data_IF_166310911849
#
_entry.id   IF_166310911849
#
_cell.length_a   1.000
_cell.length_b   1.000
_cell.length_c   1.000
_cell.angle_alpha   90.00
_cell.angle_beta   90.00
_cell.angle_gamma   90.00
#
_symmetry.space_group_name_H-M   'P 1'
#
loop_
_entity.id
_entity.type
_entity.pdbx_description
1 polymer ?
#
# COMPACT_ATOMS: atom_id res chain seq x y z
N UNK A 1 -27.58 -3.28 -12.63
CA UNK A 1 -26.72 -3.46 -12.64
C UNK A 1 -26.16 -4.79 -11.15
N UNK A 2 -25.67 -5.44 -10.67
CA UNK A 2 -25.62 -6.66 -10.45
C UNK A 2 -24.92 -6.32 -9.17
N UNK A 3 -25.83 -6.80 -8.08
CA UNK A 3 -25.25 -6.40 -6.71
C UNK A 3 -24.13 -7.17 -6.08
N UNK A 4 -23.77 -8.50 -6.68
CA UNK A 4 -22.51 -9.33 -6.63
C UNK A 4 -21.39 -8.30 -6.95
N UNK A 5 -20.70 -7.17 -8.32
CA UNK A 5 -19.93 -6.83 -8.40
C UNK A 5 -19.78 -5.58 -7.21
N UNK A 6 -21.17 -5.22 -6.68
CA UNK A 6 -20.58 -4.11 -5.38
C UNK A 6 -20.30 -4.78 -4.43
N UNK A 7 -20.62 -5.94 -4.24
CA UNK A 7 -20.00 -6.55 -2.80
C UNK A 7 -18.41 -6.93 -2.86
N UNK A 8 -17.86 -7.68 -4.26
CA UNK A 8 -17.00 -8.00 -4.26
C UNK A 8 -15.37 -6.72 -4.34
N UNK A 9 -16.01 -5.68 -5.16
CA UNK A 9 -15.69 -4.29 -4.82
C UNK A 9 -15.47 -4.00 -3.02
N UNK A 10 -16.30 -3.70 -2.77
CA UNK A 10 -16.32 -3.64 -1.05
C UNK A 10 -15.78 -4.11 -0.41
N UNK A 11 -15.68 -5.66 -0.92
CA UNK A 11 -14.52 -6.30 0.45
C UNK A 11 -13.04 -6.13 -0.45
N UNK A 12 -12.84 -5.98 -1.40
CA UNK A 12 -11.59 -5.58 -1.85
C UNK A 12 -11.00 -4.45 -1.32
N UNK A 13 -11.35 -3.10 -1.37
CA UNK A 13 -11.19 -2.45 -0.62
C UNK A 13 -11.14 -2.12 1.19
N UNK A 14 -11.88 -3.35 1.66
CA UNK A 14 -12.06 -3.29 3.14
C UNK A 14 -10.37 -4.10 3.34
N UNK A 15 -10.06 -5.04 2.55
CA UNK A 15 -8.63 -5.55 2.70
C UNK A 15 -7.64 -4.69 2.32
N UNK A 16 -7.31 -4.17 1.74
CA UNK A 16 -6.45 -2.90 1.13
C UNK A 16 -6.00 -1.90 2.43
N UNK A 17 -7.70 -1.47 3.20
CA UNK A 17 -7.25 -0.51 4.21
C UNK A 17 -7.37 -1.31 5.57
N UNK A 18 -7.07 -2.75 5.63
CA UNK A 18 -6.39 -3.20 7.19
C UNK A 18 -5.12 -3.81 6.63
N UNK A 19 -4.22 -4.08 5.89
CA UNK A 19 -2.98 -3.80 5.29
C UNK A 19 -2.30 -2.77 6.11
N UNK A 20 -2.44 -1.53 5.62
CA UNK A 20 -2.02 -0.59 5.85
C UNK A 20 -1.35 -0.09 7.29
N UNK A 21 -2.52 -0.68 8.46
CA UNK A 21 -3.15 -0.03 9.43
C UNK A 21 -2.57 -0.76 10.72
N UNK A 22 -2.09 -1.95 10.42
CA UNK A 22 -1.49 -2.54 11.20
C UNK A 22 0.34 -2.64 11.71
N UNK A 23 0.73 -1.71 12.45
CA UNK A 23 2.46 -3.08 12.75
C UNK A 23 2.27 -3.89 12.72
N UNK A 24 2.81 -4.94 12.52
CA UNK A 24 3.01 -5.98 13.05
C UNK A 24 1.56 -7.32 12.75
N UNK A 25 0.47 -6.91 12.99
CA UNK A 25 -0.34 -7.89 12.76
C UNK A 25 -0.93 -7.94 11.63
N UNK A 26 -0.79 -7.18 10.54
CA UNK A 26 -1.47 -7.26 9.17
C UNK A 26 -1.54 -8.52 8.95
N UNK A 27 -0.75 -9.83 9.49
CA UNK A 27 -0.60 -11.33 8.88
C UNK A 27 -1.18 -12.14 10.07
N UNK A 28 -1.63 -11.45 11.08
CA UNK A 28 -2.32 -12.48 12.17
C UNK A 28 -3.93 -12.55 11.66
N UNK A 29 -4.39 -11.81 10.63
CA UNK A 29 -5.91 -12.34 10.52
C UNK A 29 -6.09 -13.17 9.37
N UNK A 30 -5.04 -14.24 9.15
CA UNK A 30 -4.77 -15.70 8.01
C UNK A 30 -5.20 -17.29 8.58
N UNK A 31 -6.53 -16.89 9.46
CA UNK A 31 -6.90 -18.20 10.23
C UNK A 31 -7.36 -19.58 9.73
N UNK A 32 -7.16 -19.77 8.28
CA UNK A 32 -8.07 -20.55 7.84
C UNK A 32 -7.29 -21.85 6.99
N UNK A 33 -6.00 -22.47 7.15
CA UNK A 33 -5.08 -23.64 6.76
C UNK A 33 -4.31 -24.39 7.46
N UNK A 34 -4.15 -25.99 6.74
CA UNK A 34 -3.87 -27.34 7.41
C UNK A 34 -2.64 -26.86 7.12
N UNK A 35 -1.70 -26.08 7.06
CA UNK A 35 -0.37 -25.98 7.94
C UNK A 35 -0.04 -23.98 7.92
N UNK A 36 -1.08 -23.55 8.81
CA UNK A 36 -1.06 -21.84 9.12
C UNK A 36 1.11 -21.73 9.05
N UNK A 37 1.00 -20.11 8.63
CA UNK A 37 2.79 -19.80 8.96
C UNK A 37 2.55 -19.72 10.11
N UNK A 38 3.72 -19.89 11.01
CA UNK A 38 3.91 -19.60 12.26
C UNK A 38 4.35 -18.33 12.34
N UNK A 39 3.94 -17.45 13.83
CA UNK A 39 4.20 -16.05 13.92
C UNK A 39 5.83 -15.64 13.11
N UNK A 40 7.11 -16.57 13.46
CA UNK A 40 7.91 -16.47 13.20
C UNK A 40 8.11 -16.61 11.89
N UNK A 41 7.97 -16.78 11.04
CA UNK A 41 7.63 -17.45 9.53
C UNK A 41 7.08 -15.94 9.35
N UNK A 42 5.95 -15.11 9.67
CA UNK A 42 5.28 -14.29 9.05
C UNK A 42 6.14 -12.94 9.40
N UNK A 43 7.05 -12.73 10.63
CA UNK A 43 7.70 -11.42 11.19
C UNK A 43 8.93 -11.72 10.16
N UNK A 44 9.67 -13.03 9.40
CA UNK A 44 10.83 -12.97 8.77
C UNK A 44 9.87 -12.43 7.20
N UNK A 45 9.08 -12.78 6.96
CA UNK A 45 8.40 -12.37 5.79
C UNK A 45 8.17 -10.87 5.68
N UNK A 46 7.72 -10.25 6.74
CA UNK A 46 7.30 -8.81 7.14
C UNK A 46 8.57 -7.72 7.01
N UNK A 47 9.18 -8.48 7.59
CA UNK A 47 10.92 -7.65 7.65
C UNK A 47 11.62 -7.71 6.48
N UNK A 48 11.84 -9.10 5.70
CA UNK A 48 12.23 -8.97 4.31
C UNK A 48 11.68 -7.90 3.35
N UNK A 49 10.34 -7.88 3.36
CA UNK A 49 9.64 -6.86 2.49
C UNK A 49 10.05 -5.39 3.06
N UNK A 50 9.96 -5.10 4.47
CA UNK A 50 10.04 -3.34 4.48
C UNK A 50 11.57 -3.06 4.24
N UNK A 51 12.17 -3.99 4.15
CA UNK A 51 13.87 -3.42 4.05
C UNK A 51 14.96 -3.79 2.92
N UNK A 52 14.22 -5.06 2.18
CA UNK A 52 14.73 -5.72 0.78
C UNK A 52 15.44 -4.62 -0.21
N UNK A 53 14.62 -3.47 -0.27
CA UNK A 53 15.44 -2.48 -1.37
C UNK A 53 17.01 -2.23 -0.65
N UNK A 54 16.71 -1.98 0.99
CA UNK A 54 18.01 -1.48 1.14
C UNK A 54 19.32 -2.82 1.42
N UNK A 55 18.77 -4.00 1.63
CA UNK A 55 19.90 -5.28 1.71
C UNK A 55 19.65 -5.89 0.27
N UNK A 56 19.17 -5.50 -0.36
CA UNK A 56 19.15 -6.53 -1.56
C UNK A 56 19.35 -7.94 -1.55
N UNK A 57 18.97 -8.92 -0.52
CA UNK A 57 18.94 -10.36 0.25
C UNK A 57 18.45 -10.66 -0.53
N UNK A 58 18.79 -11.37 -1.85
CA UNK A 58 17.88 -12.19 -3.03
C UNK A 58 18.49 -13.62 -2.37
N UNK A 59 18.71 -14.02 -1.77
CA UNK A 59 18.92 -15.67 -0.38
C UNK A 59 17.71 -15.45 0.84
N UNK A 60 17.65 -14.31 1.03
CA UNK A 60 16.25 -14.64 2.10
C UNK A 60 15.08 -14.15 1.17
N UNK A 61 14.74 -13.42 0.04
CA UNK A 61 13.83 -13.62 -0.38
C UNK A 61 13.44 -14.92 -0.76
N UNK A 62 14.34 -15.83 -1.92
CA UNK A 62 14.28 -16.92 -2.18
C UNK A 62 14.18 -18.01 -1.01
N UNK A 63 14.11 -17.79 -0.10
CA UNK A 63 14.05 -19.03 1.46
C UNK A 63 12.77 -18.88 2.07
N UNK A 64 12.14 -17.22 1.66
CA UNK A 64 10.64 -17.02 2.44
C UNK A 64 9.73 -17.74 1.02
N UNK A 65 10.14 -17.69 0.16
CA UNK A 65 9.10 -18.13 -1.05
C UNK A 65 7.82 -19.84 -0.81
N UNK A 66 8.47 -20.28 0.10
CA UNK A 66 7.45 -21.56 0.46
C UNK A 66 6.38 -20.69 1.60
N UNK A 67 6.84 -20.21 2.14
CA UNK A 67 6.00 -19.42 3.26
C UNK A 67 5.30 -18.62 2.47
N UNK A 68 5.65 -17.39 1.63
CA UNK A 68 5.17 -16.74 0.73
C UNK A 68 4.23 -17.59 0.01
N UNK A 69 3.77 -18.70 -0.36
CA UNK A 69 3.27 -19.52 -1.37
C UNK A 69 2.44 -19.75 -0.35
N UNK A 70 2.28 -20.31 0.85
CA UNK A 70 0.73 -20.22 1.66
C UNK A 70 0.09 -19.27 1.99
N UNK A 71 0.72 -18.57 2.22
CA UNK A 71 0.21 -17.08 2.15
C UNK A 71 -0.82 -16.68 1.32
N UNK A 72 -0.41 -16.83 -0.29
CA UNK A 72 -0.60 -16.61 -1.63
C UNK A 72 -1.90 -17.37 -1.61
N UNK A 73 -2.25 -18.64 -1.16
CA UNK A 73 -3.18 -19.84 -1.32
C UNK A 73 -4.27 -18.95 -0.23
N UNK A 74 -3.82 -18.58 0.24
CA UNK A 74 -4.82 -18.20 1.56
C UNK A 74 -6.18 -16.47 1.43
N UNK A 75 -5.35 -15.93 0.56
CA UNK A 75 -6.33 -14.73 0.04
C UNK A 75 -5.62 -14.00 -1.68
N UNK A 76 -6.39 -14.61 -2.19
CA UNK A 76 -6.52 -13.77 -3.45
C UNK A 76 -6.25 -12.45 -3.59
N UNK A 77 -6.36 -11.44 -2.69
CA UNK A 77 -5.91 -10.07 -2.43
C UNK A 77 -4.53 -10.17 -1.82
N UNK A 78 -3.82 -10.83 -1.24
CA UNK A 78 -2.49 -10.69 -1.10
C UNK A 78 -1.64 -10.99 -2.12
N UNK A 79 -2.56 -11.53 -3.47
CA UNK A 79 -1.34 -11.91 -4.37
C UNK A 79 -0.19 -10.19 -4.75
N UNK A 80 -1.13 -9.55 -5.57
CA UNK A 80 -0.70 -8.41 -5.61
C UNK A 80 0.89 -7.80 -5.41
N UNK A 81 0.50 -7.22 -3.92
CA UNK A 81 1.81 -6.57 -3.44
C UNK A 81 2.86 -7.82 -3.62
N UNK A 82 3.08 -8.97 -3.28
CA UNK A 82 3.99 -10.38 -3.45
C UNK A 82 4.48 -10.46 -4.85
N UNK A 83 3.42 -10.41 -5.89
CA UNK A 83 3.73 -10.15 -7.42
C UNK A 83 4.77 -9.09 -7.86
N UNK A 84 3.84 -8.10 -7.02
CA UNK A 84 4.85 -6.31 -7.23
C UNK A 84 6.66 -6.98 -6.64
N UNK A 85 6.10 -7.11 -5.63
CA UNK A 85 7.91 -7.69 -4.74
C UNK A 85 8.64 -8.61 -5.23
N UNK A 86 8.53 -9.86 -5.96
CA UNK A 86 9.17 -10.51 -6.54
C UNK A 86 9.75 -10.16 -7.88
N UNK A 87 8.93 -9.49 -8.66
CA UNK A 87 8.89 -8.73 -10.14
C UNK A 87 10.24 -7.61 -10.03
N UNK A 88 9.80 -6.86 -9.20
CA UNK A 88 11.15 -5.70 -8.14
C UNK A 88 12.40 -6.57 -8.41
N UNK A 89 12.31 -7.56 -6.82
CA UNK A 89 13.35 -8.31 -6.94
C UNK A 89 14.41 -8.80 -7.62
N UNK A 90 13.63 -9.69 -8.67
CA UNK A 90 13.87 -10.10 -9.57
C UNK A 90 14.85 -9.47 -10.50
N UNK A 91 14.23 -8.03 -11.03
CA UNK A 91 14.71 -7.31 -11.74
C UNK A 91 16.03 -6.74 -11.36
N UNK A 92 15.88 -5.81 -9.95
CA UNK A 92 16.72 -5.07 -9.15
C UNK A 92 18.05 -6.02 -9.75
N UNK A 93 18.36 -7.33 -9.10
CA UNK A 93 19.04 -8.07 -8.96
C UNK A 93 19.82 -9.23 -10.12
N UNK A 94 18.79 -9.10 -11.13
CA UNK A 94 19.03 -10.23 -12.49
C UNK A 94 20.72 -10.10 -12.93
N UNK A 95 21.14 -9.20 -12.58
CA UNK A 95 22.73 -9.55 -13.25
C UNK A 95 23.66 -10.12 -12.74
N UNK A 96 23.15 -10.19 -11.61
CA UNK A 96 23.92 -11.07 -10.95
C UNK A 96 23.33 -12.36 -10.23
N UNK A 97 22.01 -12.34 -10.44
CA UNK A 97 21.87 -13.38 -9.58
C UNK A 97 20.26 -14.24 -10.41
N UNK A 98 20.34 -14.07 -12.18
CA UNK A 98 19.84 -14.91 -13.12
C UNK A 98 19.52 -16.36 -12.69
N UNK A 99 20.74 -16.96 -11.98
CA UNK A 99 20.91 -18.59 -12.09
C UNK A 99 19.57 -19.04 -11.02
N UNK A 100 19.47 -18.35 -9.16
CA UNK A 100 19.09 -18.42 -9.04
C UNK A 100 17.23 -18.24 -8.89
N UNK A 101 17.26 -16.72 -9.16
CA UNK A 101 15.55 -16.01 -10.12
C UNK A 101 14.84 -17.95 -10.73
N UNK A 102 15.74 -18.16 -11.87
CA UNK A 102 15.55 -19.38 -12.76
C UNK A 102 14.74 -20.69 -12.17
N UNK A 103 15.98 -20.71 -10.89
CA UNK A 103 15.51 -21.96 -9.73
C UNK A 103 14.52 -21.60 -8.94
N UNK A 104 14.27 -20.21 -8.55
CA UNK A 104 13.08 -19.64 -7.63
C UNK A 104 11.61 -19.72 -8.80
N UNK A 105 11.72 -19.15 -9.55
CA UNK A 105 10.60 -19.44 -10.45
C UNK A 105 9.92 -20.55 -10.11
N UNK A 106 10.92 -21.72 -10.66
CA UNK A 106 10.19 -23.61 -10.19
C UNK A 106 9.56 -23.95 -9.01
N UNK A 107 10.16 -22.79 -8.00
CA UNK A 107 9.53 -23.06 -6.50
C UNK A 107 8.68 -22.25 -6.29
N UNK A 108 8.43 -20.91 -6.75
CA UNK A 108 6.86 -19.81 -6.57
C UNK A 108 5.67 -21.12 -6.83
N UNK A 109 4.57 -20.25 -6.44
CA UNK A 109 3.10 -20.50 -7.27
C UNK A 109 3.19 -19.56 -8.47
N UNK A 110 2.02 -19.81 -9.03
CA UNK A 110 1.56 -19.92 -10.76
C UNK A 110 2.29 -18.23 -10.84
N UNK A 111 1.17 -17.06 -9.75
CA UNK A 111 1.65 -15.83 -9.82
C UNK A 111 2.71 -15.20 -9.42
N UNK A 112 3.72 -16.03 -8.76
CA UNK A 112 5.15 -15.67 -8.21
C UNK A 112 6.09 -15.87 -9.60
N UNK A 113 5.77 -16.89 -10.25
CA UNK A 113 6.80 -17.70 -11.60
C UNK A 113 6.28 -16.73 -12.23
N UNK A 114 5.05 -16.31 -12.74
CA UNK A 114 5.00 -15.24 -13.80
C UNK A 114 5.80 -14.07 -13.32
N UNK A 115 5.79 -13.31 -12.49
CA UNK A 115 6.53 -12.37 -12.05
C UNK A 115 7.44 -12.20 -12.09
N UNK A 116 8.48 -13.27 -11.36
CA UNK A 116 9.79 -13.61 -11.67
C UNK A 116 10.36 -13.87 -13.20
N UNK A 117 9.12 -14.37 -13.79
CA UNK A 117 9.42 -15.09 -15.41
C UNK A 117 9.21 -13.34 -16.48
N UNK A 118 8.25 -12.53 -15.80
CA UNK A 118 8.47 -11.47 -16.64
C UNK A 118 9.68 -10.54 -16.55
N UNK A 119 10.54 -10.32 -15.06
CA UNK A 119 11.64 -10.04 -15.00
C UNK A 119 12.96 -10.85 -15.84
N UNK A 120 13.06 -11.99 -15.67
CA UNK A 120 13.66 -12.66 -16.27
C UNK A 120 13.96 -12.60 -17.86
N UNK A 121 12.41 -11.99 -18.73
CA UNK A 121 12.51 -11.53 -19.80
C UNK A 121 12.18 -10.23 -19.88
N UNK A 122 12.86 -9.43 -18.85
CA UNK A 122 13.60 -8.07 -19.21
C UNK A 122 11.77 -7.03 -19.16
N UNK A 123 10.92 -7.09 -18.69
CA UNK A 123 10.00 -6.80 -18.89
C UNK A 123 9.71 -5.43 -17.72
N UNK A 124 9.24 -4.07 -18.41
CA UNK A 124 9.43 -2.89 -17.58
C UNK A 124 8.17 -2.87 -16.43
N UNK A 125 8.27 -1.87 -15.82
CA UNK A 125 7.07 -2.04 -14.87
C UNK A 125 5.67 -1.73 -15.64
N UNK A 126 5.82 -1.01 -16.65
CA UNK A 126 4.75 -0.58 -18.04
C UNK A 126 4.27 -2.07 -18.53
N UNK A 127 4.91 -3.01 -18.62
CA UNK A 127 4.76 -4.27 -19.28
C UNK A 127 4.18 -5.03 -18.45
N UNK A 128 4.08 -4.66 -17.28
CA UNK A 128 3.07 -5.21 -16.05
C UNK A 128 2.06 -4.52 -15.30
N UNK A 129 1.98 -3.33 -15.42
CA UNK A 129 1.14 -2.07 -14.71
C UNK A 129 0.98 -1.50 -16.24
N UNK A 130 -0.11 -1.49 -16.90
CA UNK A 130 -0.30 -0.21 -18.12
C UNK A 130 -0.86 1.00 -17.12
N UNK A 131 -0.24 2.28 -17.89
CA UNK A 131 -0.66 3.54 -16.67
C UNK A 131 -1.90 3.80 -16.61
N UNK A 132 -3.08 3.19 -18.15
CA UNK A 132 -4.33 3.40 -18.11
C UNK A 132 -4.96 2.44 -17.28
N UNK A 133 -4.60 1.26 -16.89
CA UNK A 133 -5.19 0.08 -15.71
C UNK A 133 -4.38 0.81 -13.93
N UNK A 134 -3.65 1.86 -13.78
CA UNK A 134 -4.05 2.16 -12.50
C UNK A 134 -4.46 3.03 -11.90
N UNK A 135 -5.98 3.64 -12.54
CA UNK A 135 -6.48 4.25 -12.25
C UNK A 135 -8.06 3.40 -11.74
N UNK A 136 -8.11 2.16 -11.92
CA UNK A 136 -9.65 1.27 -12.10
C UNK A 136 -9.27 -0.07 -11.03
N UNK A 137 -7.89 -0.23 -10.61
CA UNK A 137 -8.20 -2.09 -10.27
C UNK A 137 -6.94 -1.05 -8.25
N UNK A 138 -7.40 -1.65 -7.57
CA UNK A 138 -6.94 -0.95 -6.47
C UNK A 138 -5.14 -2.41 -6.09
N UNK A 139 -5.92 -3.84 -6.85
CA UNK A 139 -4.67 -4.41 -6.88
C UNK A 139 -3.58 -4.16 -7.38
N UNK A 140 -3.30 -3.08 -8.58
CA UNK A 140 -2.43 -2.56 -9.05
C UNK A 140 -1.46 -1.55 -7.83
N UNK A 141 -2.16 -0.77 -7.30
CA UNK A 141 -1.61 0.01 -6.17
C UNK A 141 -0.96 -0.97 -5.33
N UNK A 142 -1.13 -2.34 -4.75
CA UNK A 142 -0.63 -3.42 -4.09
C UNK A 142 0.58 -3.70 -4.67
N UNK A 143 0.13 -3.63 -6.22
CA UNK A 143 1.55 -4.46 -6.70
C UNK A 143 2.88 -3.45 -6.87
N UNK A 144 2.07 -2.13 -7.08
CA UNK A 144 3.24 -0.68 -7.23
C UNK A 144 3.77 -0.89 -6.07
N UNK A 145 3.43 -0.63 -4.83
CA UNK A 145 3.93 -0.96 -2.79
C UNK A 145 4.34 -2.02 -3.10
N UNK A 146 4.44 -3.08 -3.53
CA UNK A 146 5.17 -4.26 -3.76
C UNK A 146 6.94 -4.36 -4.40
N UNK A 147 6.65 -3.57 -5.56
CA UNK A 147 7.47 -3.29 -6.55
C UNK A 147 8.67 -2.22 -5.88
N UNK A 148 8.04 -0.91 -5.05
CA UNK A 148 8.84 -0.48 -4.68
C UNK A 148 9.57 -0.76 -3.15
N UNK A 149 9.11 -1.62 -2.92
CA UNK A 149 10.07 -2.20 -1.68
C UNK A 149 10.82 -3.27 -1.90
N UNK A 150 10.26 -3.92 -3.28
CA UNK A 150 11.44 -4.30 -3.32
C UNK A 150 12.84 -3.51 -4.44
N UNK A 151 12.36 -2.46 -5.06
CA UNK A 151 13.65 -1.92 -6.34
C UNK A 151 13.93 -0.34 -5.24
N UNK A 152 12.77 0.04 -4.10
CA UNK A 152 13.36 1.71 -3.85
C UNK A 152 12.73 2.74 -4.81
N UNK A 153 12.41 2.42 -5.64
CA UNK A 153 12.39 3.36 -7.17
C UNK A 153 10.64 3.72 -6.49
N UNK A 154 11.39 5.27 -6.90
CA UNK A 154 10.44 6.71 -6.41
C UNK A 154 9.14 6.55 -7.33
N UNK A 155 9.51 6.05 -8.78
CA UNK A 155 8.42 5.96 -9.76
C UNK A 155 7.17 5.14 -9.37
N UNK A 156 7.17 4.42 -8.81
CA UNK A 156 5.96 3.43 -8.20
C UNK A 156 5.38 4.39 -7.18
N UNK A 157 5.82 4.71 -6.31
CA UNK A 157 5.10 5.83 -5.20
C UNK A 157 4.23 6.87 -6.06
N UNK A 158 5.07 7.44 -6.90
CA UNK A 158 4.98 8.15 -7.55
C UNK A 158 3.48 8.10 -7.83
N UNK A 159 3.16 6.92 -8.95
CA UNK A 159 1.97 6.34 -9.79
C UNK A 159 0.92 6.24 -8.76
N UNK A 160 0.74 5.69 -7.34
CA UNK A 160 -0.03 5.84 -6.18
C UNK A 160 -0.39 6.89 -5.76
N UNK A 161 0.60 8.03 -5.48
CA UNK A 161 0.20 9.30 -5.05
C UNK A 161 -0.69 9.68 -6.44
N UNK A 162 -0.04 9.88 -7.15
CA UNK A 162 -1.02 10.59 -8.37
C UNK A 162 -2.36 9.97 -8.34
N UNK A 163 -2.44 8.50 -8.78
CA UNK A 163 -3.82 8.34 -8.37
C UNK A 163 -5.20 8.54 -7.46
N UNK A 164 -4.03 9.01 -5.99
CA UNK A 164 -5.35 9.33 -4.62
C UNK A 164 -5.62 10.66 -4.71
N UNK A 165 -4.87 11.78 -6.06
CA UNK A 165 -5.40 12.80 -6.38
C UNK A 165 -6.19 13.34 -7.70
N UNK A 166 -6.62 11.75 -8.32
CA UNK A 166 -7.61 11.93 -9.13
C UNK A 166 -9.01 11.46 -8.92
N UNK A 167 -10.10 12.01 -9.40
CA UNK A 167 -11.23 11.96 -9.48
C UNK A 167 -12.08 11.17 -10.79
N UNK A 168 -13.17 10.58 -10.12
CA UNK A 168 -13.97 9.55 -11.12
C UNK A 168 -14.71 10.32 -11.43
N UNK A 169 -14.92 10.72 -12.75
CA UNK A 169 -15.69 11.82 -13.45
C UNK A 169 -16.94 11.41 -13.56
N UNK A 170 -17.18 10.43 -13.57
CA UNK A 170 -18.84 9.75 -13.75
C UNK A 170 -19.81 9.53 -12.83
N UNK A 171 -19.48 9.32 -11.27
CA UNK A 171 -20.23 8.61 -10.80
C UNK A 171 -20.10 9.71 -9.30
N UNK A 172 -20.68 10.46 -9.28
CA UNK A 172 -20.95 11.95 -8.36
C UNK A 172 -21.13 11.13 -6.67
N UNK A 173 -21.58 10.23 -6.49
CA UNK A 173 -22.01 8.86 -5.73
C UNK A 173 -21.58 8.18 -4.99
N UNK A 174 -20.35 7.59 -5.82
CA UNK A 174 -19.56 6.19 -5.67
C UNK A 174 -17.99 7.10 -5.02
N UNK A 175 -17.73 6.66 -3.56
CA UNK A 175 -16.74 6.68 -2.61
C UNK A 175 -15.84 6.32 -3.59
N UNK A 176 -14.72 6.99 -4.17
CA UNK A 176 -13.40 6.33 -5.13
C UNK A 176 -12.45 5.54 -4.20
N UNK A 177 -12.55 4.41 -3.43
CA UNK A 177 -12.21 3.40 -2.78
C UNK A 177 -10.42 3.21 -2.84
N UNK A 178 -10.52 3.26 -4.37
CA UNK A 178 -8.99 3.12 -4.78
C UNK A 178 -8.19 4.68 -4.63
N UNK A 179 -8.70 5.60 -4.72
CA UNK A 179 -8.13 7.06 -4.23
C UNK A 179 -8.00 6.95 -2.93
N UNK A 180 -9.09 6.81 -2.45
CA UNK A 180 -8.73 6.76 -0.74
C UNK A 180 -7.72 5.79 -0.22
N UNK A 181 -7.68 4.20 -0.76
CA UNK A 181 -6.49 3.43 -0.53
C UNK A 181 -5.47 4.01 -0.96
N UNK A 182 -5.14 4.90 -2.41
CA UNK A 182 -4.05 5.37 -2.55
C UNK A 182 -3.29 6.52 -1.49
N UNK A 183 -4.08 7.56 -1.12
CA UNK A 183 -4.03 8.43 -0.09
C UNK A 183 -3.53 8.08 1.01
N UNK A 184 -3.86 6.79 1.67
CA UNK A 184 -4.13 6.69 3.06
C UNK A 184 -2.54 5.51 3.07
N UNK A 185 -2.89 4.61 1.89
CA UNK A 185 -1.40 3.66 2.17
C UNK A 185 0.15 4.84 1.67
N UNK A 186 -0.06 5.81 0.61
CA UNK A 186 0.67 6.61 0.47
C UNK A 186 1.52 7.39 2.00
N UNK A 187 0.47 8.23 2.64
CA UNK A 187 0.78 8.68 4.44
C UNK A 187 1.42 7.56 5.26
N UNK A 188 0.59 6.35 5.40
CA UNK A 188 1.42 5.56 6.43
C UNK A 188 2.82 4.99 6.00
N UNK A 189 3.01 5.07 4.48
CA UNK A 189 4.72 4.48 3.96
C UNK A 189 4.98 5.67 3.95
N UNK A 190 4.84 7.00 3.82
CA UNK A 190 5.49 7.88 4.02
C UNK A 190 6.62 8.32 5.36
N UNK A 191 5.98 7.59 6.30
CA UNK A 191 6.72 7.80 7.76
C UNK A 191 7.80 6.91 7.40
N UNK A 192 7.74 5.99 7.16
CA UNK A 192 9.12 4.68 7.35
C UNK A 192 9.91 4.87 6.41
N UNK A 193 9.15 5.87 5.05
CA UNK A 193 10.27 5.50 3.68
C UNK A 193 10.74 7.29 3.11
N UNK A 194 11.41 7.53 3.69
CA UNK A 194 12.07 8.73 3.05
C UNK A 194 11.85 9.37 1.57
N UNK A 195 11.72 8.11 0.73
CA UNK A 195 11.28 8.26 -0.90
C UNK A 195 10.19 8.24 -0.97
N UNK A 196 9.18 7.49 -0.67
CA UNK A 196 7.66 7.93 -0.43
C UNK A 196 7.51 9.03 0.18
N UNK A 197 7.97 9.81 0.94
CA UNK A 197 7.97 11.08 1.62
C UNK A 197 7.55 11.77 0.91
N UNK A 198 9.29 11.94 0.10
CA UNK A 198 9.14 13.16 -1.04
C UNK A 198 9.20 13.08 -2.36
N UNK A 199 8.81 11.91 -2.33
CA UNK A 199 7.10 12.38 -3.60
C UNK A 199 6.06 12.26 -3.48
N UNK A 200 5.42 12.17 -1.78
CA UNK A 200 4.16 12.92 -1.40
C UNK A 200 4.54 14.97 -1.14
N UNK A 201 5.71 14.58 -0.98
CA UNK A 201 6.06 16.48 -0.72
C UNK A 201 5.73 17.17 -2.22
N UNK A 202 6.76 15.96 -3.01
CA UNK A 202 6.97 17.02 -4.60
C UNK A 202 5.13 17.15 -5.33
N UNK A 203 4.31 15.85 -4.76
CA UNK A 203 3.02 16.05 -5.03
C UNK A 203 2.48 17.50 -4.42
N UNK A 204 2.48 17.38 -3.26
CA UNK A 204 2.08 18.76 -2.77
C UNK A 204 2.09 19.81 -2.72
N UNK A 205 3.22 20.10 -3.28
CA UNK A 205 3.83 21.45 -4.01
C UNK A 205 3.99 21.39 -5.52
N UNK A 206 3.18 20.53 -6.11
CA UNK A 206 3.81 20.82 -7.61
C UNK A 206 2.14 20.52 -8.67
N UNK A 207 1.72 19.77 -7.68
CA UNK A 207 0.16 19.15 -8.63
C UNK A 207 -0.68 20.04 -8.75
N UNK A 208 -1.94 20.39 -9.69
CA UNK A 208 -2.64 21.10 -9.90
C UNK A 208 -3.71 21.24 -8.61
N UNK A 209 -3.94 22.53 -8.30
CA UNK A 209 -5.16 22.57 -7.24
C UNK A 209 -6.34 21.48 -7.22
N UNK A 210 -6.88 21.12 -7.83
CA UNK A 210 -8.16 20.38 -7.96
C UNK A 210 -7.36 18.57 -7.33
N UNK A 211 -6.41 18.45 -7.55
CA UNK A 211 -5.53 17.45 -7.32
C UNK A 211 -5.11 16.91 -5.83
N UNK A 212 -4.93 18.28 -5.53
CA UNK A 212 -4.21 18.30 -3.68
C UNK A 212 -5.50 18.23 -3.30
N UNK A 213 -6.66 19.45 -3.30
CA UNK A 213 -7.51 19.05 -3.11
C UNK A 213 -8.57 17.74 -2.59
N UNK A 214 -8.21 16.60 -4.14
CA UNK A 214 -8.84 15.82 -3.67
C UNK A 214 -8.06 14.53 -2.85
N UNK A 215 -6.65 14.39 -2.91
CA UNK A 215 -5.78 13.78 -1.86
C UNK A 215 -6.15 14.16 -0.73
N UNK A 216 -5.72 15.23 -0.37
CA UNK A 216 -6.07 15.71 1.12
C UNK A 216 -7.57 16.36 2.15
N UNK A 217 -8.79 16.10 0.87
CA UNK A 217 -9.54 16.04 1.50
C UNK A 217 -10.42 15.39 2.36
N UNK A 218 -11.40 15.96 3.37
CA UNK A 218 -11.80 17.14 3.60
C UNK A 218 -11.02 18.47 4.08
N UNK A 219 -9.87 17.67 5.10
CA UNK A 219 -9.08 18.31 6.08
C UNK A 219 -7.67 17.25 5.92
N UNK A 220 -6.47 18.46 6.11
CA UNK A 220 -5.19 18.05 6.39
C UNK A 220 -5.36 17.36 7.52
N UNK A 221 -4.85 16.12 8.15
CA UNK A 221 -4.59 15.55 9.32
C UNK A 221 -3.45 15.37 9.90
N UNK A 222 -3.06 15.22 11.16
CA UNK A 222 -1.84 15.19 11.82
C UNK A 222 -1.09 13.98 11.18
N UNK A 223 -1.28 12.81 10.74
CA UNK A 223 -0.40 12.12 10.23
C UNK A 223 -0.03 12.90 8.91
N UNK A 224 -1.09 13.25 7.79
CA UNK A 224 -0.33 13.76 6.91
C UNK A 224 0.29 15.37 7.12
N UNK A 225 0.52 16.09 7.86
CA UNK A 225 1.44 16.87 8.85
C UNK A 225 2.29 15.88 9.05
N UNK A 226 2.65 15.60 10.07
CA UNK A 226 3.57 15.24 10.13
C UNK A 226 4.68 14.33 9.47
N UNK A 227 4.50 14.07 7.87
CA UNK A 227 5.72 13.66 7.10
C UNK A 227 5.43 14.52 5.73
N UNK A 228 5.03 16.04 5.95
CA UNK A 228 4.91 17.43 4.91
C UNK A 228 5.82 18.34 5.51
N UNK A 229 6.29 18.87 4.55
CA UNK A 229 7.07 20.31 5.45
C UNK A 229 6.54 21.42 5.48
N UNK A 230 6.77 22.13 6.26
CA UNK A 230 5.63 23.87 6.87
C UNK A 230 5.30 24.49 5.05
N UNK A 231 6.32 24.00 3.73
CA UNK A 231 5.74 24.60 2.86
C UNK A 231 4.83 23.85 1.73
N UNK A 232 4.89 22.44 2.03
CA UNK A 232 4.16 21.69 1.08
C UNK A 232 2.52 22.23 2.02
N UNK A 233 2.26 21.90 3.80
CA UNK A 233 1.49 22.05 4.15
C UNK A 233 0.79 23.66 4.12
N UNK A 234 1.60 24.88 3.94
CA UNK A 234 0.90 25.95 3.68
C UNK A 234 0.16 25.91 2.09
N UNK A 235 1.15 25.22 0.97
CA UNK A 235 0.34 25.15 -0.33
C UNK A 235 -0.84 24.44 -0.34
N UNK A 236 -1.10 23.14 0.42
CA UNK A 236 -2.46 22.54 0.52
C UNK A 236 -3.15 22.97 1.06
N UNK A 237 -3.09 24.12 2.43
CA UNK A 237 -4.03 25.29 2.74
C UNK A 237 -4.32 26.15 1.61
N UNK A 238 -3.50 26.69 0.91
CA UNK A 238 -3.81 27.63 -0.35
C UNK A 238 -4.17 26.76 -1.35
N UNK A 239 -4.17 25.89 -1.16
CA UNK A 239 -5.70 25.05 -2.26
C UNK A 239 -6.93 24.78 -1.42
N UNK A 240 -7.14 25.35 -0.15
CA UNK A 240 -8.36 25.35 -0.14
C UNK A 240 -9.12 23.87 0.83
N UNK A 241 -7.94 23.50 1.47
CA UNK A 241 -7.86 22.32 2.26
C UNK A 241 -7.73 22.70 3.72
N UNK A 242 -8.91 22.77 4.42
CA UNK A 242 -9.05 23.03 5.87
C UNK A 242 -7.89 22.29 6.62
N UNK A 243 -7.17 23.16 7.67
CA UNK A 243 -6.34 22.29 8.86
C UNK A 243 -7.34 21.78 9.73
N UNK A 244 -6.95 20.69 9.99
CA UNK A 244 -7.72 20.18 11.37
C UNK A 244 -7.28 20.51 12.38
N UNK A 245 -7.77 21.06 13.41
CA UNK A 245 -7.37 21.77 14.44
C UNK A 245 -6.96 20.68 15.63
N UNK A 246 -5.74 20.76 16.68
CA UNK A 246 -5.99 19.71 17.63
C UNK A 246 -7.01 19.71 18.05
N UNK A 247 -7.55 18.60 19.46
CA UNK A 247 -8.93 18.80 19.61
C UNK A 247 -8.67 19.30 20.78
N UNK A 248 -9.01 20.33 21.21
CA UNK A 248 -9.03 21.36 22.43
C UNK A 248 -8.98 20.32 23.82
N UNK A 249 -8.64 21.00 24.66
CA UNK A 249 -8.82 20.20 25.76
C UNK A 249 -10.23 19.36 26.99
N UNK A 250 -10.89 20.52 26.38
CA UNK A 250 -12.19 20.41 26.63
C UNK A 250 -13.05 19.46 25.39
N UNK A 251 -13.03 19.08 24.45
CA UNK A 251 -13.11 18.07 23.67
C UNK A 251 -12.72 17.09 24.03
N UNK A 252 -11.35 16.98 24.50
CA UNK A 252 -10.37 15.66 24.74
C UNK A 252 -11.72 14.99 26.13
N UNK A 253 -11.81 16.14 27.15
CA UNK A 253 -12.50 15.91 28.54
C UNK A 253 -14.14 15.21 28.21
N UNK A 254 -14.74 16.06 27.31
CA UNK A 254 -16.00 15.52 26.66
C UNK A 254 -16.01 14.03 26.03
N UNK A 255 -14.86 13.67 25.71
CA UNK A 255 -14.89 12.28 25.01
C UNK A 255 -14.96 11.05 26.03
N UNK A 256 -13.77 11.19 27.52
CA UNK A 256 -13.50 10.52 28.12
C UNK A 256 -14.77 10.73 29.01
N UNK A 257 -15.63 11.84 29.17
CA UNK A 257 -17.02 11.58 30.07
C UNK A 257 -18.05 11.06 29.42
N UNK A 258 -18.39 11.08 28.38
CA UNK A 258 -18.88 10.23 27.09
C UNK A 258 -18.75 8.48 27.39
N UNK A 259 -17.17 8.02 27.37
CA UNK A 259 -17.02 7.06 27.42
C UNK A 259 -17.07 6.20 28.78
N UNK A 260 -17.09 6.76 29.80
CA UNK A 260 -17.18 6.95 31.07
C UNK A 260 -18.70 6.41 31.54
N UNK A 261 -19.54 7.66 30.89
CA UNK A 261 -20.78 7.17 30.94
C UNK A 261 -21.61 6.25 30.31
N UNK A 262 -21.16 5.89 28.94
CA UNK A 262 -20.94 4.92 28.62
C UNK A 262 -21.00 3.31 29.35
N UNK A 263 -20.27 3.28 30.02
CA UNK A 263 -19.86 2.26 30.88
C UNK A 263 -20.24 2.26 32.14
N UNK A 264 -21.49 2.86 32.95
CA UNK A 264 -22.36 2.90 33.99
C UNK A 264 -22.93 2.43 33.78
N UNK A 265 -23.82 2.67 32.27
CA UNK A 265 -25.27 2.25 31.83
C UNK A 265 -25.13 0.70 31.57
N UNK A 266 -24.23 0.09 31.08
CA UNK A 266 -24.07 -1.78 31.34
C UNK A 266 -23.81 -2.10 31.92
N UNK A 267 -23.11 -1.73 33.04
CA UNK A 267 -23.11 -2.11 34.32
C UNK A 267 -24.73 -1.93 35.56
#
# INVERSE_FOLDING_TARGET
MNTQKILVRIVAGAAIAVMALMPGEAFAFLGLFESKPTQAEMEKVDSLFKDYYRSNDVASAIAVLPTVKKIGKMKPGGIPPVMGFYFGAAKSSLAMHRAEWEAAKKRGGKEIAYAIGAALEGKSIDDMVPQDLVDYAPGILDFLWGYFLATGEAEAPRRVIRRGGMTVPDEPCVVDLTARAAQWSSVSLAKEHPAVAAELEAFALNADEKSVRTFFAPELNEAERAVLSPAAVARIVSCGVAERKAPTERELRNVDEKQNNGKRKNS
#
